data_IF_033726511292
#
_entry.id   IF_033726511292
#
_cell.length_a   1.000
_cell.length_b   1.000
_cell.length_c   1.000
_cell.angle_alpha   90.00
_cell.angle_beta   90.00
_cell.angle_gamma   90.00
#
_symmetry.space_group_name_H-M   'P 1'
#
loop_
_entity.id
_entity.type
_entity.pdbx_description
1 polymer ?
#
# COMPACT_ATOMS: atom_id res chain seq x y z
N UNK A 1 24.04 87.42 28.42
CA UNK A 1 23.53 87.53 27.35
C UNK A 1 23.62 86.26 27.17
N UNK A 2 23.10 85.19 26.18
CA UNK A 2 23.39 84.29 25.38
C UNK A 2 23.16 82.83 26.09
N UNK A 3 22.17 82.16 26.37
CA UNK A 3 22.10 80.65 25.99
C UNK A 3 23.10 79.51 25.64
N UNK A 4 22.88 78.59 26.97
CA UNK A 4 22.78 77.73 25.91
C UNK A 4 21.80 76.58 25.89
N UNK A 5 21.30 76.10 24.80
CA UNK A 5 20.81 75.69 23.50
C UNK A 5 19.98 74.16 24.34
N UNK A 6 18.86 74.13 24.27
CA UNK A 6 17.63 72.87 24.29
C UNK A 6 18.26 72.12 23.72
N UNK A 7 18.50 71.17 24.28
CA UNK A 7 18.27 69.58 23.59
C UNK A 7 17.58 68.22 24.78
N UNK A 8 15.70 69.09 24.17
CA UNK A 8 14.72 68.52 24.70
C UNK A 8 14.73 67.09 23.65
N UNK A 9 16.20 66.81 22.50
CA UNK A 9 15.57 65.46 21.64
C UNK A 9 15.81 64.07 21.85
N UNK A 10 16.93 64.05 22.82
CA UNK A 10 17.46 63.04 22.92
C UNK A 10 16.64 61.50 23.90
N UNK A 11 15.92 61.91 25.42
CA UNK A 11 15.23 61.47 26.38
C UNK A 11 14.58 60.91 25.90
N UNK A 12 13.55 60.94 24.69
CA UNK A 12 12.20 60.29 24.41
C UNK A 12 12.84 59.54 23.33
N UNK A 13 14.04 59.46 23.01
CA UNK A 13 14.36 58.35 21.96
C UNK A 13 14.91 57.01 22.81
N UNK A 14 15.73 57.19 23.55
CA UNK A 14 16.23 56.34 24.68
C UNK A 14 14.99 55.63 24.84
N UNK A 15 14.13 55.94 25.89
CA UNK A 15 12.90 55.49 26.23
C UNK A 15 12.36 54.49 25.43
N UNK A 16 12.20 54.88 24.32
CA UNK A 16 11.60 54.16 23.21
C UNK A 16 12.13 53.05 22.92
N UNK A 17 13.59 52.86 22.90
CA UNK A 17 14.04 52.15 22.26
C UNK A 17 14.20 50.98 23.50
N UNK A 18 14.70 51.29 24.42
CA UNK A 18 14.60 50.16 25.99
C UNK A 18 13.14 49.34 25.31
N UNK A 19 11.84 50.39 25.58
CA UNK A 19 10.84 49.69 25.35
C UNK A 19 10.41 48.44 24.30
N UNK A 20 11.57 49.12 23.32
CA UNK A 20 11.32 48.13 22.21
C UNK A 20 11.99 46.63 22.20
N UNK A 21 13.08 47.04 23.30
CA UNK A 21 14.52 45.96 23.19
C UNK A 21 13.57 44.68 24.02
N UNK A 22 12.82 45.23 25.17
CA UNK A 22 12.36 44.26 26.16
C UNK A 22 11.30 43.67 25.79
N UNK A 23 10.08 44.35 24.87
CA UNK A 23 9.15 44.00 24.06
C UNK A 23 9.61 42.91 22.68
N UNK A 24 11.00 43.12 22.75
CA UNK A 24 11.46 41.94 22.00
C UNK A 24 11.71 41.02 22.39
N UNK A 25 13.01 40.95 23.25
CA UNK A 25 13.31 39.54 24.09
C UNK A 25 11.99 38.84 24.46
N UNK A 26 10.77 39.46 24.64
CA UNK A 26 9.82 38.71 25.62
C UNK A 26 8.68 37.65 24.29
N UNK A 27 8.72 38.99 22.99
CA UNK A 27 8.33 37.96 22.11
C UNK A 27 9.50 37.05 21.48
N UNK A 28 10.39 37.21 21.31
CA UNK A 28 11.37 36.09 20.83
C UNK A 28 11.05 34.62 21.65
N UNK A 29 10.76 34.74 22.94
CA UNK A 29 10.92 33.60 23.47
C UNK A 29 9.27 33.19 24.00
N UNK A 30 8.60 33.60 23.55
CA UNK A 30 7.19 33.31 23.99
C UNK A 30 6.66 32.87 22.44
N UNK A 31 6.88 33.20 21.32
CA UNK A 31 6.70 32.26 20.07
C UNK A 31 7.59 31.37 19.16
N UNK A 32 8.50 30.69 20.41
CA UNK A 32 8.68 28.80 20.47
C UNK A 32 7.29 28.42 20.78
N UNK A 33 6.03 28.51 20.39
CA UNK A 33 5.72 27.20 19.89
C UNK A 33 6.49 26.45 19.44
N UNK A 34 6.98 25.22 19.78
CA UNK A 34 7.51 24.21 19.44
C UNK A 34 6.58 24.28 18.04
N UNK A 35 7.94 24.44 16.81
CA UNK A 35 7.22 23.75 15.55
C UNK A 35 6.36 22.31 15.67
N UNK A 36 5.13 22.56 15.41
CA UNK A 36 4.65 21.13 15.69
C UNK A 36 5.37 20.19 14.63
N UNK A 37 6.31 19.36 15.89
CA UNK A 37 6.91 18.12 14.94
C UNK A 37 6.09 17.43 13.84
N UNK A 38 6.42 17.65 12.90
CA UNK A 38 6.32 16.96 11.54
C UNK A 38 4.99 16.13 12.03
N UNK A 39 3.91 16.31 12.12
CA UNK A 39 3.06 14.94 12.27
C UNK A 39 3.53 13.82 11.93
N UNK A 40 3.56 12.84 12.48
CA UNK A 40 4.68 11.32 12.35
C UNK A 40 3.73 11.38 10.90
N UNK A 41 4.76 11.43 10.00
CA UNK A 41 4.62 11.16 8.29
C UNK A 41 4.00 9.87 8.62
N UNK A 42 2.31 9.51 8.09
CA UNK A 42 1.65 8.84 8.44
C UNK A 42 2.68 7.93 7.47
N UNK A 43 3.01 6.68 8.18
CA UNK A 43 3.97 5.63 7.90
C UNK A 43 2.64 5.29 6.54
N UNK A 44 3.87 4.98 5.82
CA UNK A 44 3.15 4.57 4.50
C UNK A 44 2.82 2.94 4.82
N UNK A 45 1.27 2.34 4.74
CA UNK A 45 1.50 1.11 5.05
C UNK A 45 2.13 0.14 4.70
N UNK A 46 2.46 -0.62 5.50
CA UNK A 46 4.13 -1.61 5.24
C UNK A 46 2.93 -2.59 4.85
N UNK A 47 2.63 -2.45 3.41
CA UNK A 47 1.87 -3.28 2.58
C UNK A 47 2.41 -4.50 2.35
N UNK A 48 3.90 -4.75 2.49
CA UNK A 48 4.57 -5.69 2.18
C UNK A 48 4.01 -6.87 3.56
N UNK A 49 4.37 -6.52 4.83
CA UNK A 49 3.75 -7.16 5.96
C UNK A 49 2.46 -7.26 5.76
N UNK A 50 1.34 -6.54 5.76
CA UNK A 50 -0.31 -7.44 5.41
C UNK A 50 -0.23 -8.38 4.35
N UNK A 51 0.42 -7.74 3.04
CA UNK A 51 0.71 -9.03 1.99
C UNK A 51 0.69 -10.02 2.65
N UNK A 52 1.92 -10.03 3.05
CA UNK A 52 2.65 -11.60 3.68
C UNK A 52 1.86 -12.38 4.01
N UNK A 53 1.29 -11.71 5.10
CA UNK A 53 0.43 -12.14 6.37
C UNK A 53 -1.23 -12.55 5.21
N UNK A 54 -1.69 -12.09 4.52
CA UNK A 54 -2.86 -12.28 3.71
C UNK A 54 -2.20 -13.59 3.10
N UNK A 55 -0.95 -13.50 2.53
CA UNK A 55 -0.27 -14.81 1.93
C UNK A 55 -0.55 -16.27 2.47
N UNK A 56 0.61 -15.88 3.83
CA UNK A 56 0.32 -17.07 4.84
C UNK A 56 -1.06 -17.61 4.94
N UNK A 57 -2.11 -16.64 5.53
CA UNK A 57 -3.30 -17.02 5.47
C UNK A 57 -3.83 -17.88 4.26
N UNK A 58 -3.90 -17.28 3.09
CA UNK A 58 -4.09 -18.24 2.31
C UNK A 58 -3.64 -19.72 1.65
N UNK A 59 -2.18 -19.78 2.13
CA UNK A 59 -1.45 -20.85 2.00
C UNK A 59 -2.46 -22.12 3.19
N UNK A 60 -1.77 -21.58 4.06
CA UNK A 60 -2.74 -22.47 5.47
C UNK A 60 -4.20 -22.60 4.99
N UNK A 61 -4.66 -22.05 4.69
CA UNK A 61 -6.67 -22.44 4.56
C UNK A 61 -6.79 -22.79 3.42
N UNK A 62 -5.27 -23.09 2.50
CA UNK A 62 -6.06 -23.27 1.07
C UNK A 62 -7.29 -24.07 0.36
N UNK A 63 -6.90 -25.43 0.92
CA UNK A 63 -8.11 -26.24 0.57
C UNK A 63 -9.56 -26.13 1.27
N UNK A 64 -9.46 -25.24 2.32
CA UNK A 64 -10.58 -25.04 2.79
C UNK A 64 -11.49 -23.63 1.88
N UNK A 65 -10.40 -23.37 1.79
CA UNK A 65 -11.18 -21.82 0.72
C UNK A 65 -11.42 -22.15 -0.64
N UNK A 66 -10.14 -22.90 -1.27
CA UNK A 66 -10.61 -23.38 -2.75
C UNK A 66 -11.95 -24.21 -2.76
N UNK A 67 -12.37 -25.39 -2.00
CA UNK A 67 -13.50 -26.05 -2.04
C UNK A 67 -15.17 -25.42 -1.32
N UNK A 68 -14.76 -23.84 -1.25
CA UNK A 68 -15.78 -23.20 -1.44
C UNK A 68 -15.88 -22.22 -2.62
N UNK A 69 -15.20 -22.58 -3.66
CA UNK A 69 -15.19 -21.81 -4.98
C UNK A 69 -16.43 -21.95 -5.65
N UNK A 70 -16.97 -21.35 -6.68
CA UNK A 70 -17.94 -22.12 -7.52
C UNK A 70 -17.47 -23.04 -8.53
N UNK A 71 -16.28 -22.90 -9.01
CA UNK A 71 -15.61 -23.99 -9.47
C UNK A 71 -14.13 -24.33 -8.99
N UNK A 72 -14.52 -25.83 -8.47
CA UNK A 72 -13.28 -26.24 -7.43
C UNK A 72 -12.50 -27.53 -8.16
N UNK A 73 -11.97 -27.90 -7.23
CA UNK A 73 -11.08 -29.45 -8.00
C UNK A 73 -12.63 -30.49 -7.75
N UNK A 74 -11.64 -31.15 -8.76
CA UNK A 74 -12.83 -32.38 -8.50
C UNK A 74 -13.01 -33.17 -7.41
N UNK A 75 -13.66 -33.95 -7.11
CA UNK A 75 -13.97 -35.42 -5.79
C UNK A 75 -12.17 -35.66 -6.43
N UNK A 76 -11.63 -36.35 -7.13
CA UNK A 76 -10.76 -36.48 -7.35
C UNK A 76 -9.81 -35.76 -7.68
N UNK A 77 -9.83 -34.66 -7.74
CA UNK A 77 -8.94 -33.48 -7.67
C UNK A 77 -7.59 -33.44 -7.05
N UNK A 78 -6.59 -32.89 -7.07
CA UNK A 78 -5.56 -32.24 -5.55
C UNK A 78 -5.73 -31.01 -5.48
N UNK A 79 -6.07 -30.42 -4.33
CA UNK A 79 -6.06 -28.75 -4.28
C UNK A 79 -4.40 -28.46 -4.12
N UNK A 80 -4.17 -28.30 -5.34
CA UNK A 80 -2.45 -27.19 -5.18
C UNK A 80 -2.59 -25.84 -4.78
N UNK A 81 -1.63 -26.00 -4.58
CA UNK A 81 -1.34 -24.22 -3.71
C UNK A 81 -1.68 -23.24 -5.15
N UNK A 82 -1.53 -22.32 -4.98
CA UNK A 82 -1.77 -21.05 -5.96
C UNK A 82 -0.21 -20.93 -6.16
N UNK A 83 -0.08 -21.09 -7.65
CA UNK A 83 1.44 -20.31 -7.76
C UNK A 83 1.38 -19.23 -8.02
N UNK A 84 0.95 -18.00 -8.29
CA UNK A 84 0.04 -16.48 -8.53
C UNK A 84 -0.55 -16.22 -7.48
N UNK A 85 -0.30 -14.71 -7.26
CA UNK A 85 -1.19 -14.07 -6.42
C UNK A 85 -0.74 -12.99 -6.56
N UNK A 86 -2.03 -11.95 -6.70
CA UNK A 86 -1.46 -10.23 -7.25
C UNK A 86 -2.36 -9.45 -6.20
N UNK A 87 -2.29 -8.27 -5.11
CA UNK A 87 -3.15 -7.57 -5.01
C UNK A 87 -3.49 -6.54 -5.49
N UNK A 88 -4.60 -6.23 -5.66
CA UNK A 88 -5.29 -5.14 -6.86
C UNK A 88 -6.12 -4.32 -5.45
N UNK A 89 -6.07 -4.28 -4.13
CA UNK A 89 -6.41 -3.53 -3.28
C UNK A 89 -5.89 -4.37 -1.66
N UNK A 90 -5.64 -3.60 -0.63
CA UNK A 90 -5.66 -3.67 0.66
C UNK A 90 -5.79 -5.35 1.33
N UNK A 91 -6.79 -5.73 0.54
CA UNK A 91 -7.81 -7.37 0.93
C UNK A 91 -7.86 -7.67 -0.11
N UNK A 92 -7.93 -7.29 -1.24
CA UNK A 92 -8.51 -7.82 -2.47
C UNK A 92 -7.37 -8.46 -3.43
N UNK A 93 -7.38 -9.52 -3.65
CA UNK A 93 -6.27 -10.27 -4.53
C UNK A 93 -6.57 -11.00 -5.44
N UNK A 94 -6.25 -11.19 -6.49
CA UNK A 94 -6.17 -12.29 -7.82
C UNK A 94 -5.36 -13.55 -7.54
N UNK A 95 -5.82 -14.59 -8.02
CA UNK A 95 -5.35 -15.97 -7.41
C UNK A 95 -5.56 -16.97 -8.65
N UNK A 96 -4.18 -17.16 -9.12
CA UNK A 96 -4.14 -18.39 -10.20
C UNK A 96 -4.25 -19.56 -9.46
N UNK A 97 -5.40 -20.72 -10.04
CA UNK A 97 -5.28 -22.27 -9.20
C UNK A 97 -5.72 -22.86 -10.60
N UNK A 98 -5.45 -24.42 -10.35
CA UNK A 98 -6.03 -25.74 -11.28
C UNK A 98 -7.33 -26.04 -10.47
N UNK A 99 -8.25 -26.82 -11.35
CA UNK A 99 -9.23 -27.39 -11.03
C UNK A 99 -8.74 -29.27 -10.70
N UNK A 100 -7.63 -29.32 -10.83
CA UNK A 100 -7.28 -30.80 -11.32
C UNK A 100 -7.31 -30.93 -12.76
N UNK A 101 -7.58 -30.31 -13.45
CA UNK A 101 -8.14 -30.07 -15.19
C UNK A 101 -7.31 -28.94 -15.96
N UNK A 102 -7.82 -27.56 -15.44
CA UNK A 102 -7.47 -26.33 -16.25
C UNK A 102 -7.20 -25.19 -15.34
N UNK A 103 -6.20 -24.59 -15.48
CA UNK A 103 -6.05 -23.36 -15.03
C UNK A 103 -7.38 -22.55 -15.20
N UNK A 104 -7.20 -21.70 -13.74
CA UNK A 104 -8.61 -20.53 -13.06
C UNK A 104 -7.78 -19.30 -12.73
N UNK A 105 -8.54 -18.49 -13.26
CA UNK A 105 -8.08 -16.80 -11.99
C UNK A 105 -9.46 -16.98 -11.36
N UNK A 106 -9.56 -16.57 -9.56
CA UNK A 106 -10.41 -15.65 -9.17
C UNK A 106 -9.94 -14.35 -8.24
N UNK A 107 -11.04 -14.06 -7.81
CA UNK A 107 -10.64 -12.37 -7.75
C UNK A 107 -11.01 -12.85 -5.83
N UNK A 108 -10.35 -12.81 -4.72
CA UNK A 108 -10.71 -13.13 -3.91
C UNK A 108 -10.80 -12.10 -2.36
N UNK A 109 -11.51 -11.69 -1.71
CA UNK A 109 -11.16 -10.83 -0.59
C UNK A 109 -11.22 -11.51 0.82
N UNK A 110 -10.22 -10.77 1.71
CA UNK A 110 -9.69 -11.32 2.86
C UNK A 110 -10.11 -10.31 4.01
N UNK A 111 -10.99 -10.92 4.57
CA UNK A 111 -11.44 -10.08 6.00
C UNK A 111 -11.95 -11.11 6.98
N UNK A 112 -11.52 -10.58 8.09
CA UNK A 112 -11.28 -11.20 9.53
C UNK A 112 -10.91 -12.51 9.72
N UNK A 113 -9.41 -13.03 8.73
CA UNK A 113 -8.91 -13.81 9.05
C UNK A 113 -9.52 -14.97 7.53
N UNK A 114 -10.61 -14.70 7.00
CA UNK A 114 -11.09 -15.37 5.88
C UNK A 114 -11.60 -14.89 4.34
N UNK A 115 -10.91 -15.75 4.02
CA UNK A 115 -10.65 -15.60 2.28
C UNK A 115 -11.86 -15.91 1.68
N UNK A 116 -12.68 -14.85 0.64
CA UNK A 116 -13.82 -15.35 -0.01
C UNK A 116 -13.58 -15.02 -1.35
N UNK A 117 -14.13 -15.87 -2.21
CA UNK A 117 -14.61 -15.89 -3.68
C UNK A 117 -15.44 -14.78 -4.03
N UNK A 118 -15.16 -13.77 -4.30
CA UNK A 118 -16.08 -12.37 -5.01
C UNK A 118 -16.18 -12.70 -6.34
N UNK A 119 -15.30 -13.21 -7.44
CA UNK A 119 -15.78 -13.92 -8.69
C UNK A 119 -14.59 -14.71 -9.17
N UNK A 120 -15.05 -15.56 -10.14
CA UNK A 120 -14.34 -17.20 -10.77
C UNK A 120 -14.13 -15.95 -12.21
N UNK A 121 -12.84 -15.89 -12.50
CA UNK A 121 -13.01 -15.09 -14.01
C UNK A 121 -12.89 -15.54 -15.15
N UNK A 122 -13.16 -17.02 -14.73
CA UNK A 122 -12.76 -18.19 -15.82
C UNK A 122 -11.83 -18.85 -16.13
N UNK A 123 -11.51 -19.99 -17.32
CA UNK A 123 -10.71 -21.03 -17.18
C UNK A 123 -9.74 -20.06 -18.60
N UNK A 124 -8.28 -19.83 -17.68
CA UNK A 124 -7.29 -19.13 -18.09
C UNK A 124 -6.60 -18.78 -16.68
N UNK A 125 -4.88 -18.98 -17.51
CA UNK A 125 -3.60 -18.82 -16.26
C UNK A 125 -3.25 -16.89 -16.67
N UNK A 126 -3.40 -16.30 -17.16
CA UNK A 126 -3.61 -15.06 -17.49
C UNK A 126 -4.18 -14.13 -18.47
N UNK A 127 -4.99 -12.85 -18.90
CA UNK A 127 -5.76 -12.11 -19.51
C UNK A 127 -5.04 -11.08 -20.06
N UNK A 128 -5.89 -10.07 -21.47
CA UNK A 128 -5.37 -9.07 -21.83
C UNK A 128 -5.67 -7.89 -20.44
N UNK A 129 -4.96 -7.23 -21.29
CA UNK A 129 -4.57 -5.91 -20.09
C UNK A 129 -5.95 -4.55 -19.97
N UNK A 130 -7.09 -5.10 -20.71
CA UNK A 130 -7.82 -4.24 -20.45
C UNK A 130 -8.69 -5.35 -19.09
N UNK A 131 -8.75 -6.36 -19.81
CA UNK A 131 -9.68 -7.53 -18.94
C UNK A 131 -9.02 -7.29 -17.13
N UNK A 132 -7.90 -7.15 -17.39
CA UNK A 132 -7.24 -7.09 -16.08
C UNK A 132 -7.59 -5.47 -15.19
N UNK A 133 -7.50 -4.62 -16.35
CA UNK A 133 -8.01 -2.94 -15.53
C UNK A 133 -9.96 -3.13 -15.05
N UNK A 134 -10.20 -3.73 -15.68
CA UNK A 134 -11.84 -3.44 -15.99
C UNK A 134 -11.73 -4.61 -14.46
N UNK A 135 -11.11 -5.66 -14.00
CA UNK A 135 -11.62 -6.42 -12.83
C UNK A 135 -10.64 -5.45 -11.69
N UNK A 136 -9.63 -4.90 -11.70
CA UNK A 136 -9.26 -3.58 -11.02
C UNK A 136 -10.16 -2.87 -10.30
N UNK A 137 -10.61 -1.99 -11.81
CA UNK A 137 -11.88 -0.84 -11.48
C UNK A 137 -13.18 -1.03 -10.48
N UNK A 138 -13.56 -2.69 -11.02
CA UNK A 138 -14.31 -3.27 -9.95
C UNK A 138 -14.58 -3.79 -8.77
N UNK A 139 -13.40 -4.48 -8.56
CA UNK A 139 -12.94 -4.69 -7.31
C UNK A 139 -11.96 -4.35 -7.25
N UNK A 140 -11.07 -3.79 -7.55
CA UNK A 140 -9.37 -3.30 -6.38
C UNK A 140 -9.70 -1.72 -6.45
N UNK A 141 -8.48 -1.27 -5.90
CA UNK A 141 -8.18 -0.04 -5.66
C UNK A 141 -6.94 0.57 -7.03
N UNK A 142 -7.58 1.30 -7.80
CA UNK A 142 -6.33 1.64 -8.87
C UNK A 142 -5.71 2.77 -7.90
N UNK A 143 -5.59 3.26 -6.86
CA UNK A 143 -4.61 3.82 -5.99
C UNK A 143 -3.33 2.79 -5.35
N UNK A 144 -3.84 1.80 -5.26
CA UNK A 144 -2.93 0.66 -4.57
C UNK A 144 -1.76 0.34 -5.57
N UNK A 145 -0.73 0.44 -5.04
CA UNK A 145 0.33 -0.45 -5.39
C UNK A 145 0.28 -1.79 -5.63
N UNK A 146 -0.20 -1.86 -6.77
CA UNK A 146 -0.01 -3.64 -7.33
C UNK A 146 1.38 -4.27 -6.49
N UNK A 147 0.88 -5.18 -5.73
CA UNK A 147 1.77 -6.37 -4.91
C UNK A 147 1.67 -8.18 -5.83
N UNK A 148 2.31 -8.26 -7.02
CA UNK A 148 2.35 -9.23 -7.63
C UNK A 148 3.77 -10.83 -6.95
N UNK A 149 3.31 -11.47 -6.86
CA UNK A 149 3.70 -12.62 -5.89
C UNK A 149 3.37 -14.21 -6.87
N UNK A 150 4.86 -15.03 -7.66
CA UNK A 150 4.73 -15.94 -8.07
C UNK A 150 6.13 -17.07 -7.76
N UNK A 151 5.73 -17.85 -7.73
CA UNK A 151 6.81 -18.84 -7.93
C UNK A 151 7.56 -19.11 -9.27
N UNK A 152 7.63 -18.84 -9.84
CA UNK A 152 7.92 -18.80 -11.41
C UNK A 152 7.48 -17.50 -12.52
N UNK A 153 8.96 -16.65 -13.02
CA UNK A 153 8.29 -15.61 -14.28
C UNK A 153 9.04 -15.66 -15.29
N UNK A 154 9.24 -15.21 -16.12
CA UNK A 154 9.89 -15.47 -17.47
C UNK A 154 10.29 -13.83 -17.75
N UNK A 155 12.03 -13.99 -17.75
CA UNK A 155 12.37 -13.23 -18.13
C UNK A 155 13.71 -13.01 -19.01
N UNK A 156 13.70 -12.61 -20.30
CA UNK A 156 14.83 -12.63 -21.08
C UNK A 156 14.78 -14.31 -21.72
N UNK A 157 13.79 -14.55 -21.92
CA UNK A 157 13.66 -15.70 -22.63
C UNK A 157 14.06 -16.88 -21.68
N UNK A 158 13.99 -16.74 -20.68
CA UNK A 158 14.75 -17.99 -19.65
C UNK A 158 13.30 -17.84 -18.21
N UNK A 159 12.87 -18.88 -17.64
CA UNK A 159 12.17 -19.48 -16.93
C UNK A 159 13.30 -18.79 -15.31
N UNK A 160 12.23 -18.62 -14.69
CA UNK A 160 12.97 -18.35 -13.22
C UNK A 160 11.83 -18.83 -12.30
N UNK A 161 12.48 -19.78 -11.76
CA UNK A 161 11.81 -20.44 -10.68
C UNK A 161 12.00 -20.24 -9.43
N UNK A 162 10.97 -19.62 -8.02
CA UNK A 162 11.26 -19.64 -7.02
C UNK A 162 10.92 -20.84 -6.00
N UNK A 163 11.20 -21.07 -5.04
CA UNK A 163 10.82 -22.15 -4.33
C UNK A 163 9.51 -22.14 -3.53
N UNK A 164 9.24 -20.75 -3.30
CA UNK A 164 8.10 -20.44 -2.43
C UNK A 164 7.14 -18.75 -3.42
N UNK A 165 6.54 -18.66 -2.95
CA UNK A 165 5.40 -17.11 -3.52
C UNK A 165 6.60 -15.74 -3.39
N UNK A 166 7.46 -15.39 -4.64
CA UNK A 166 8.42 -14.62 -4.42
C UNK A 166 7.39 -13.42 -5.45
N UNK A 167 7.54 -11.91 -4.13
CA UNK A 167 7.27 -10.77 -4.87
C UNK A 167 8.16 -10.34 -5.77
N UNK A 168 7.65 -9.73 -7.16
CA UNK A 168 8.16 -9.15 -8.64
C UNK A 168 7.59 -8.14 -9.10
N UNK A 169 8.15 -7.70 -9.64
CA UNK A 169 7.23 -6.10 -10.23
C UNK A 169 6.58 -6.52 -11.67
N UNK A 170 6.80 -7.52 -11.90
CA UNK A 170 6.00 -7.76 -13.11
C UNK A 170 4.43 -7.89 -12.90
N UNK A 171 3.41 -7.45 -13.70
CA UNK A 171 2.22 -8.41 -13.57
C UNK A 171 2.26 -9.34 -14.10
N UNK A 172 2.07 -10.38 -13.49
CA UNK A 172 2.01 -12.00 -13.93
C UNK A 172 0.80 -12.27 -14.19
N UNK A 173 -0.60 -11.67 -14.17
CA UNK A 173 -1.74 -12.21 -14.98
C UNK A 173 -1.81 -10.99 -16.17
N UNK A 174 -1.25 -10.28 -16.91
CA UNK A 174 -1.22 -9.65 -18.11
C UNK A 174 0.11 -10.08 -19.01
N UNK A 175 -0.79 -11.03 -20.56
CA UNK A 175 0.16 -11.22 -21.75
C UNK A 175 -0.49 -10.26 -22.42
#
# INVERSE_FOLDING_TARGET
>A
MNNPSSNKGSVNIILVIIIVLLLGTVGYLATRTPSPLPAPANEAPDYNANENKIISDLLSSWVATQAKFAIKASESGTYNQPNKVQFIASTTLLVHYDDGLVDHISVLRYQNGTLTELKNVGVMSTMPQDAWQALVDVYGDSKYPVGSYTTNVFRNGKGIEYPELTKVPENIFVR
#
